data_IF_559129702276
#
_entry.id   IF_559129702276
#
_cell.length_a   1.000
_cell.length_b   1.000
_cell.length_c   1.000
_cell.angle_alpha   90.00
_cell.angle_beta   90.00
_cell.angle_gamma   90.00
#
_symmetry.space_group_name_H-M   'P 1'
#
loop_
_entity.id
_entity.type
_entity.pdbx_description
1 polymer ?
#
# COMPACT_ATOMS: atom_id res chain seq x y z
N UNK A 1 -7.42 -19.53 -5.81
CA UNK A 1 -7.49 -18.88 -4.75
C UNK A 1 -7.33 -17.09 -4.99
N UNK A 2 -7.91 -16.18 -4.61
CA UNK A 2 -7.81 -15.30 -4.60
C UNK A 2 -6.76 -14.69 -4.19
N UNK A 3 -6.04 -13.54 -5.10
CA UNK A 3 -5.02 -12.67 -4.40
C UNK A 3 -5.28 -12.11 -3.18
N UNK A 4 -4.22 -11.54 -2.47
CA UNK A 4 -4.54 -10.40 -1.61
C UNK A 4 -4.86 -9.11 -1.82
N UNK A 5 -5.46 -8.76 -0.86
CA UNK A 5 -5.88 -7.17 -1.92
C UNK A 5 -5.03 -6.30 -0.62
N UNK A 6 -4.02 -5.33 -1.48
CA UNK A 6 -2.64 -4.57 -0.59
C UNK A 6 -3.08 -3.29 -0.84
N UNK A 7 -2.83 -2.75 -0.14
CA UNK A 7 -2.90 -0.70 -0.07
C UNK A 7 -1.20 -0.49 0.59
N UNK A 8 -0.84 0.28 -0.53
CA UNK A 8 0.46 0.64 -0.29
C UNK A 8 0.56 2.68 0.41
N UNK A 9 0.53 3.12 1.39
CA UNK A 9 0.53 4.24 1.98
C UNK A 9 2.50 4.56 1.80
N UNK A 10 2.33 5.82 1.01
CA UNK A 10 3.58 6.39 1.00
C UNK A 10 4.63 5.61 -0.67
N UNK A 11 3.46 5.55 -1.31
CA UNK A 11 3.96 4.80 -3.12
C UNK A 11 4.69 5.98 -3.78
N UNK A 12 4.74 7.11 -3.75
CA UNK A 12 5.68 8.07 -4.14
C UNK A 12 6.81 7.94 -4.21
N UNK A 13 7.10 7.40 -2.74
CA UNK A 13 8.32 7.25 -2.06
C UNK A 13 9.16 6.21 -2.83
N UNK A 14 10.46 6.04 -2.36
CA UNK A 14 11.32 4.70 -2.62
C UNK A 14 11.47 3.82 -2.50
N UNK A 15 10.79 3.49 -1.27
CA UNK A 15 10.78 2.18 -0.64
C UNK A 15 8.93 2.00 -1.21
N UNK A 16 7.95 2.85 -1.49
CA UNK A 16 6.34 2.37 -1.86
C UNK A 16 6.80 2.23 -3.29
N UNK A 17 7.19 2.47 -3.92
CA UNK A 17 7.75 2.70 -5.49
C UNK A 17 8.02 0.80 -5.30
N UNK A 18 9.49 1.00 -4.94
CA UNK A 18 9.98 -0.69 -4.26
C UNK A 18 8.65 -1.94 -3.47
N UNK A 19 8.28 -1.39 -3.65
CA UNK A 19 6.83 -2.50 -2.89
C UNK A 19 5.90 -2.68 -3.92
N UNK A 20 5.13 -1.31 -4.31
CA UNK A 20 4.31 -1.25 -5.49
C UNK A 20 4.88 -2.30 -6.49
N UNK A 21 6.30 -2.05 -7.38
CA UNK A 21 6.69 -2.81 -8.02
C UNK A 21 6.38 -4.64 -8.14
N UNK A 22 6.74 -5.35 -6.31
CA UNK A 22 6.84 -6.43 -5.68
C UNK A 22 5.83 -7.00 -5.99
N UNK A 23 4.37 -6.06 -5.23
CA UNK A 23 3.43 -6.42 -5.29
C UNK A 23 2.88 -6.65 -7.06
N UNK A 24 3.08 -5.75 -7.70
CA UNK A 24 2.75 -6.43 -9.41
C UNK A 24 3.36 -7.54 -10.08
N UNK A 25 4.54 -7.69 -9.23
CA UNK A 25 5.33 -8.67 -9.49
C UNK A 25 4.75 -10.03 -9.21
N UNK A 26 4.08 -10.35 -7.91
CA UNK A 26 3.59 -11.44 -7.44
C UNK A 26 1.97 -11.91 -7.87
N UNK A 27 1.87 -12.73 -8.45
CA UNK A 27 0.32 -13.36 -8.89
C UNK A 27 -0.26 -13.86 -7.66
N UNK A 28 0.24 -14.01 -6.22
CA UNK A 28 -1.24 -13.96 -5.76
C UNK A 28 -0.92 -12.71 -4.28
N UNK A 29 -0.86 -11.64 -4.94
CA UNK A 29 -0.80 -10.19 -4.61
C UNK A 29 -1.22 -9.22 -5.53
N UNK A 30 -2.69 -8.24 -5.28
CA UNK A 30 -3.03 -7.10 -6.48
C UNK A 30 -2.82 -5.88 -5.17
N UNK A 31 -2.07 -5.16 -6.34
CA UNK A 31 -2.44 -3.67 -5.88
C UNK A 31 -3.85 -3.13 -5.73
N UNK A 32 -4.49 -2.96 -4.82
CA UNK A 32 -6.14 -2.39 -4.94
C UNK A 32 -6.08 -0.82 -4.73
N UNK A 33 -4.88 -0.18 -3.95
CA UNK A 33 -4.66 0.83 -3.62
C UNK A 33 -3.65 1.48 -3.38
N UNK A 34 -3.17 3.10 -3.47
CA UNK A 34 -1.82 3.93 -3.41
C UNK A 34 -2.02 5.27 -2.81
N UNK A 35 -1.67 5.41 -1.71
CA UNK A 35 -1.95 6.74 -0.89
C UNK A 35 -0.26 7.29 -0.54
N UNK A 36 -0.42 8.93 -1.53
CA UNK A 36 0.87 9.50 -1.29
C UNK A 36 0.08 11.30 -1.20
N UNK A 37 1.08 11.81 -0.50
CA UNK A 37 0.74 13.46 -1.09
C UNK A 37 1.58 13.72 -2.15
N UNK A 38 2.33 13.19 -2.62
CA UNK A 38 2.91 13.62 -3.98
C UNK A 38 2.58 12.81 -4.76
N UNK A 39 2.43 13.02 -6.14
CA UNK A 39 1.88 12.14 -7.49
C UNK A 39 0.73 12.15 -7.08
N UNK A 40 -0.21 12.74 -6.69
CA UNK A 40 -1.73 12.32 -6.32
C UNK A 40 -2.27 12.64 -8.08
N UNK A 41 -2.80 11.02 -8.47
CA UNK A 41 -3.65 10.88 -9.73
C UNK A 41 -2.71 10.56 -10.93
N UNK A 42 -1.92 10.29 -10.29
CA UNK A 42 -0.88 9.37 -11.28
C UNK A 42 -0.35 7.92 -10.98
N UNK A 43 -0.85 7.21 -12.03
CA UNK A 43 -0.68 5.85 -12.10
C UNK A 43 0.29 5.15 -10.80
N UNK A 44 -0.03 4.21 -9.74
CA UNK A 44 0.89 3.53 -9.20
C UNK A 44 1.78 2.89 -9.64
N UNK A 45 1.81 1.71 -10.54
CA UNK A 45 2.73 1.63 -11.20
C UNK A 45 3.79 1.48 -12.62
N UNK A 46 3.14 2.72 -13.00
CA UNK A 46 3.92 3.77 -13.81
C UNK A 46 4.76 4.53 -12.89
N UNK A 47 4.61 4.85 -11.78
CA UNK A 47 5.58 5.94 -10.77
C UNK A 47 6.40 5.03 -10.62
N UNK A 48 6.24 3.33 -9.91
CA UNK A 48 6.88 2.32 -9.65
C UNK A 48 7.76 1.95 -10.91
N UNK A 49 7.92 2.68 -12.32
CA UNK A 49 8.42 1.84 -13.28
C UNK A 49 7.88 0.24 -13.69
N UNK A 50 6.80 -0.44 -13.22
CA UNK A 50 6.39 -1.42 -13.57
C UNK A 50 5.02 -1.37 -14.48
N UNK A 51 4.49 -0.38 -15.13
CA UNK A 51 3.66 -0.56 -16.55
C UNK A 51 2.13 0.21 -15.46
N UNK A 52 1.27 0.06 -15.90
CA UNK A 52 -0.04 0.35 -15.97
C UNK A 52 -0.39 -0.64 -14.34
N UNK A 53 -1.03 0.04 -13.73
CA UNK A 53 -1.61 -0.73 -12.06
C UNK A 53 -3.16 -0.24 -12.24
N UNK A 54 -3.46 0.34 -13.01
CA UNK A 54 -4.87 1.00 -12.77
C UNK A 54 -5.61 1.47 -11.86
N UNK A 55 -3.94 1.80 -10.69
CA UNK A 55 -4.43 2.56 -9.23
C UNK A 55 -4.17 4.11 -9.54
N UNK A 56 -4.95 4.93 -9.42
CA UNK A 56 -3.87 6.20 -9.12
C UNK A 56 -3.82 6.26 -7.78
N UNK A 57 -2.72 7.05 -7.12
CA UNK A 57 -2.31 7.72 -6.16
C UNK A 57 -3.01 8.64 -5.75
N UNK A 58 -3.82 8.51 -4.18
CA UNK A 58 -4.90 9.48 -3.60
C UNK A 58 -4.70 9.85 -2.71
N UNK A 59 -4.95 11.07 -2.43
CA UNK A 59 -4.29 11.97 -0.90
C UNK A 59 -4.53 11.00 0.48
N UNK A 60 -3.69 11.62 1.53
CA UNK A 60 -3.92 10.54 2.85
C UNK A 60 -5.36 11.10 3.31
N UNK A 61 -5.91 12.30 3.02
CA UNK A 61 -7.65 12.41 3.50
C UNK A 61 -8.29 11.30 2.92
N UNK A 62 -8.33 10.73 1.55
CA UNK A 62 -9.00 9.66 1.27
C UNK A 62 -8.86 8.19 1.85
N UNK A 63 -7.94 8.48 2.78
CA UNK A 63 -7.41 6.65 3.50
C UNK A 63 -8.96 5.88 3.87
N UNK A 64 -9.76 6.44 4.84
CA UNK A 64 -10.47 6.04 5.17
C UNK A 64 -11.74 5.47 3.97
N UNK A 65 -11.81 6.35 3.44
CA UNK A 65 -13.05 5.77 2.01
C UNK A 65 -12.17 5.02 1.12
N UNK A 66 -11.11 4.78 1.24
CA UNK A 66 -10.66 3.83 0.14
C UNK A 66 -10.58 2.50 0.90
N UNK A 67 -10.07 3.06 2.24
CA UNK A 67 -10.29 1.53 3.17
C UNK A 67 -11.86 0.84 2.82
N UNK A 68 -12.78 1.70 3.07
CA UNK A 68 -14.48 1.61 2.80
C UNK A 68 -14.78 0.56 1.70
N UNK A 69 -14.02 1.49 0.57
CA UNK A 69 -14.19 1.09 -1.17
C UNK A 69 -13.64 -0.18 -1.52
N UNK A 70 -12.42 -0.06 -0.74
CA UNK A 70 -11.33 -1.36 -2.01
C UNK A 70 -10.87 -2.36 -0.76
N UNK A 71 -11.47 -2.29 0.51
CA UNK A 71 -11.46 -3.18 1.67
C UNK A 71 -9.99 -4.06 1.01
N UNK A 72 -8.81 -3.65 1.47
CA UNK A 72 -7.37 -4.48 1.07
C UNK A 72 -7.43 -4.82 2.54
N UNK A 73 -6.76 -6.25 2.31
CA UNK A 73 -6.61 -6.78 3.54
C UNK A 73 -5.37 -6.69 4.52
N UNK A 74 -4.36 -5.84 3.43
CA UNK A 74 -2.63 -5.15 3.88
C UNK A 74 -2.71 -3.82 3.50
N UNK A 75 -2.40 -3.31 4.90
CA UNK A 75 -2.00 -1.63 4.49
C UNK A 75 -0.43 -1.76 4.48
N UNK A 76 0.44 -1.38 3.54
CA UNK A 76 1.70 -1.19 3.89
C UNK A 76 2.27 0.03 3.71
N UNK A 77 2.76 0.45 4.83
CA UNK A 77 3.09 1.98 5.01
C UNK A 77 4.71 2.13 5.43
N UNK A 78 4.78 2.82 4.65
CA UNK A 78 6.66 3.54 4.74
C UNK A 78 6.42 5.15 4.91
N UNK A 79 5.66 5.65 5.64
CA UNK A 79 5.66 7.02 6.27
C UNK A 79 5.94 6.78 7.69
N UNK A 80 6.35 8.36 7.65
CA UNK A 80 7.53 8.05 9.29
C UNK A 80 6.41 9.01 10.53
N UNK A 81 6.77 8.72 11.52
CA UNK A 81 6.23 9.45 12.84
C UNK A 81 4.53 9.41 12.74
N UNK A 82 4.15 10.28 12.83
CA UNK A 82 2.25 10.15 13.42
C UNK A 82 1.28 9.99 11.98
N UNK A 83 2.01 9.70 11.25
CA UNK A 83 1.11 9.17 9.75
C UNK A 83 1.04 7.60 10.66
N UNK A 84 1.91 7.20 10.65
CA UNK A 84 1.96 5.72 10.78
C UNK A 84 0.72 5.59 11.64
N UNK A 85 0.51 6.17 13.16
CA UNK A 85 -0.19 6.09 13.62
C UNK A 85 -1.73 6.05 13.76
N UNK A 86 -2.10 7.15 12.26
CA UNK A 86 -3.03 7.42 11.66
C UNK A 86 -3.54 6.21 10.83
N UNK A 87 -2.56 5.57 10.53
CA UNK A 87 -2.86 4.12 9.62
C UNK A 87 -3.40 2.91 10.61
N UNK A 88 -2.59 2.95 11.66
CA UNK A 88 -3.14 2.24 12.69
C UNK A 88 -4.93 2.49 12.88
N UNK A 89 -4.83 3.67 13.19
CA UNK A 89 -6.11 3.78 13.72
C UNK A 89 -7.44 3.26 12.68
N UNK A 90 -7.17 3.60 11.49
CA UNK A 90 -7.67 3.70 10.35
C UNK A 90 -8.09 2.44 9.63
N UNK A 91 -7.21 1.48 9.84
CA UNK A 91 -7.14 0.00 9.47
C UNK A 91 -7.70 -1.26 9.89
N UNK A 92 -7.43 -0.93 11.62
CA UNK A 92 -8.20 -1.82 12.91
C UNK A 92 -9.89 -1.53 12.47
N UNK A 93 -10.47 -0.81 12.51
CA UNK A 93 -12.28 -0.99 12.29
C UNK A 93 -12.21 -1.58 10.83
N UNK A 94 -11.59 -1.50 9.76
CA UNK A 94 -11.90 -1.99 8.88
C UNK A 94 -11.37 -3.55 8.51
N UNK A 95 -10.79 -4.42 9.62
CA UNK A 95 -10.08 -5.24 9.42
C UNK A 95 -8.88 -5.35 8.57
N UNK A 96 -8.70 -4.40 7.77
CA UNK A 96 -7.36 -4.32 7.72
C UNK A 96 -6.25 -4.33 8.12
N UNK A 97 -5.24 -5.48 8.14
CA UNK A 97 -3.93 -5.79 8.63
C UNK A 97 -2.61 -4.73 8.23
N UNK A 98 -2.09 -3.70 9.23
CA UNK A 98 -1.60 -2.51 8.55
C UNK A 98 0.25 -3.43 8.92
N UNK A 99 1.01 -2.97 8.34
CA UNK A 99 2.23 -3.54 8.44
C UNK A 99 3.02 -1.91 8.25
N UNK A 100 4.14 -1.71 9.31
CA UNK A 100 4.47 -0.53 9.13
C UNK A 100 6.31 -0.74 9.11
N UNK A 101 6.46 0.21 7.80
CA UNK A 101 7.83 -0.42 7.34
C UNK A 101 8.81 0.54 7.25
N UNK A 102 9.37 1.19 9.08
CA UNK A 102 10.12 2.62 8.61
C UNK A 102 11.50 2.82 8.52
N UNK A 103 12.13 1.35 8.73
CA UNK A 103 13.24 1.20 8.35
C UNK A 103 13.51 -0.15 7.36
N UNK A 104 12.24 -0.89 6.97
CA UNK A 104 12.44 -2.14 6.66
C UNK A 104 13.06 -2.04 5.27
N UNK A 105 13.28 -3.48 4.80
CA UNK A 105 13.72 -3.15 3.16
C UNK A 105 12.34 -3.93 2.57
N UNK A 106 11.91 -3.06 1.45
CA UNK A 106 10.64 -3.86 0.68
C UNK A 106 10.35 -5.86 0.92
N UNK A 107 11.44 -6.38 0.63
CA UNK A 107 11.42 -7.39 0.89
C UNK A 107 11.10 -8.24 2.12
N UNK A 108 11.28 -7.18 3.35
CA UNK A 108 10.75 -7.89 4.23
C UNK A 108 9.27 -7.53 4.18
N UNK A 109 9.23 -6.28 3.99
CA UNK A 109 7.57 -6.07 4.04
C UNK A 109 6.91 -7.08 3.34
N UNK A 110 7.14 -7.49 2.03
CA UNK A 110 6.77 -8.28 1.53
C UNK A 110 6.13 -9.48 2.08
N UNK A 111 7.52 -9.96 2.43
CA UNK A 111 7.13 -11.03 3.89
C UNK A 111 6.10 -11.24 4.36
N UNK A 112 6.38 -9.68 5.17
CA UNK A 112 5.61 -10.20 6.19
C UNK A 112 3.92 -9.98 5.85
N UNK A 113 3.80 -9.46 4.72
CA UNK A 113 2.37 -9.49 4.08
C UNK A 113 2.20 -11.22 3.55
N UNK A 114 2.80 -12.20 3.13
CA UNK A 114 2.74 -13.25 2.99
C UNK A 114 2.88 -13.98 4.34
N UNK A 115 3.38 -13.68 5.53
CA UNK A 115 3.06 -14.56 6.57
C UNK A 115 1.45 -14.46 7.44
N UNK A 116 1.11 -12.99 6.91
CA UNK A 116 -0.62 -12.83 7.25
C UNK A 116 -1.41 -13.86 6.27
N UNK A 117 -1.08 -14.39 5.54
CA UNK A 117 -2.01 -15.76 4.66
C UNK A 117 -1.56 -16.85 5.20
#
# INVERSE_FOLDING_TARGET
>A
MQPIRVLVRGAHGRMGREVVKAVMGEPDLRLVAAVDRVGVGDDAGRVAGAGDAGVAIRPPEELEAILSAEDPEVAVDFTKGPEALDLFRAAIPHNTSPIVGTTGMAAEALAEVRALC
#
